data_IF_656821326926
#
_entry.id   IF_656821326926
#
_cell.length_a   1.000
_cell.length_b   1.000
_cell.length_c   1.000
_cell.angle_alpha   90.00
_cell.angle_beta   90.00
_cell.angle_gamma   90.00
#
_symmetry.space_group_name_H-M   'P 1'
#
loop_
_entity.id
_entity.type
_entity.pdbx_description
1 polymer ?
#
# COMPACT_ATOMS: atom_id res chain seq x y z
N UNK A 1 43.18 20.20 -8.31
CA UNK A 1 42.13 19.55 -7.41
C UNK A 1 40.75 20.84 -7.10
N UNK A 2 40.04 20.83 -8.35
CA UNK A 2 38.69 21.76 -8.43
C UNK A 2 37.53 20.40 -8.97
N UNK A 3 37.86 19.37 -8.91
CA UNK A 3 37.39 17.83 -9.65
C UNK A 3 36.28 17.04 -8.58
N UNK A 4 36.94 17.23 -7.57
CA UNK A 4 36.43 15.86 -5.93
C UNK A 4 35.08 16.82 -5.60
N UNK A 5 35.35 18.11 -5.46
CA UNK A 5 34.41 18.96 -4.59
C UNK A 5 32.48 19.00 -5.53
N UNK A 6 33.23 19.11 -6.82
CA UNK A 6 31.85 18.60 -7.74
C UNK A 6 31.20 17.67 -7.94
N UNK A 7 32.14 16.27 -7.88
CA UNK A 7 31.51 15.05 -7.37
C UNK A 7 30.30 15.33 -6.18
N UNK A 8 31.11 15.34 -5.57
CA UNK A 8 29.69 15.65 -4.15
C UNK A 8 28.50 16.72 -3.61
N UNK A 9 28.91 17.60 -5.05
CA UNK A 9 27.30 18.61 -5.32
C UNK A 9 26.31 18.12 -6.25
N UNK A 10 27.12 16.92 -7.01
CA UNK A 10 26.19 16.36 -7.73
C UNK A 10 25.28 15.25 -7.15
N UNK A 11 25.83 14.49 -6.16
CA UNK A 11 25.55 13.48 -5.18
C UNK A 11 24.21 14.03 -4.60
N UNK A 12 24.35 15.52 -4.39
CA UNK A 12 23.19 16.26 -2.86
C UNK A 12 22.06 16.90 -4.20
N UNK A 13 21.03 15.74 -4.75
CA UNK A 13 19.79 15.96 -4.90
C UNK A 13 18.94 15.03 -5.93
N UNK A 14 20.03 13.52 -5.41
CA UNK A 14 18.59 12.72 -6.09
C UNK A 14 17.20 12.87 -5.15
N UNK A 15 16.42 12.59 -6.21
CA UNK A 15 14.86 12.45 -5.93
C UNK A 15 14.67 11.45 -4.93
N UNK A 16 14.46 11.85 -3.32
CA UNK A 16 14.35 10.75 -2.51
C UNK A 16 13.27 9.22 -3.06
N UNK A 17 12.41 9.60 -4.18
CA UNK A 17 11.90 8.72 -4.51
C UNK A 17 12.87 7.79 -5.88
N UNK A 18 13.63 8.33 -6.48
CA UNK A 18 15.03 7.85 -7.50
C UNK A 18 15.55 7.05 -6.50
N UNK A 19 15.95 7.75 -5.60
CA UNK A 19 17.04 6.68 -4.79
C UNK A 19 16.27 5.57 -3.72
N UNK A 20 14.75 5.73 -3.28
CA UNK A 20 14.42 4.96 -3.32
C UNK A 20 14.39 3.45 -4.19
N UNK A 21 13.84 3.21 -5.22
CA UNK A 21 13.77 2.77 -6.54
C UNK A 21 14.96 2.37 -6.71
N UNK A 22 16.23 2.73 -6.94
CA UNK A 22 17.41 2.52 -7.11
C UNK A 22 17.98 1.12 -6.12
N UNK A 23 17.76 1.59 -4.67
CA UNK A 23 17.53 1.00 -3.79
C UNK A 23 17.13 -0.48 -3.48
N UNK A 24 14.88 -0.62 -4.27
CA UNK A 24 14.58 -1.45 -4.03
C UNK A 24 15.33 -2.24 -5.24
N UNK A 25 15.49 -1.79 -6.46
CA UNK A 25 16.23 -2.54 -7.38
C UNK A 25 17.01 -3.35 -6.99
N UNK A 26 17.78 -3.39 -6.28
CA UNK A 26 18.75 -3.71 -6.13
C UNK A 26 19.12 -4.98 -4.29
N UNK A 27 17.81 -4.65 -3.73
CA UNK A 27 17.67 -5.51 -2.70
C UNK A 27 17.26 -6.73 -3.27
N UNK A 28 17.70 -8.32 -3.70
CA UNK A 28 17.37 -9.28 -4.29
C UNK A 28 15.40 -9.30 -3.71
N UNK A 29 15.13 -10.06 -2.47
CA UNK A 29 13.94 -10.00 -1.87
C UNK A 29 12.60 -8.67 -2.39
N UNK A 30 13.23 -7.97 -2.43
CA UNK A 30 12.46 -6.84 -2.67
C UNK A 30 12.10 -6.48 -3.99
N UNK A 31 12.88 -6.79 -4.99
CA UNK A 31 12.89 -6.57 -6.66
C UNK A 31 11.74 -8.13 -6.91
N UNK A 32 12.28 -9.26 -6.37
CA UNK A 32 11.93 -10.25 -6.57
C UNK A 32 10.20 -10.81 -5.84
N UNK A 33 10.14 -10.10 -4.79
CA UNK A 33 8.36 -9.75 -4.47
C UNK A 33 7.92 -8.81 -5.69
N UNK A 34 8.48 -7.76 -6.20
CA UNK A 34 7.71 -6.94 -7.08
C UNK A 34 7.83 -7.67 -7.86
N UNK A 35 8.35 -8.33 -8.73
CA UNK A 35 8.40 -9.33 -9.95
C UNK A 35 6.71 -10.04 -9.68
N UNK A 36 6.92 -10.70 -8.58
CA UNK A 36 6.12 -11.79 -8.17
C UNK A 36 4.38 -11.65 -8.10
N UNK A 37 4.48 -9.59 -7.35
CA UNK A 37 3.27 -9.34 -7.44
C UNK A 37 3.17 -9.00 -9.11
N UNK A 38 3.88 -8.04 -9.87
CA UNK A 38 3.46 -7.99 -11.11
C UNK A 38 3.12 -9.26 -11.92
N UNK A 39 3.72 -10.33 -11.87
CA UNK A 39 2.90 -11.87 -11.99
C UNK A 39 1.42 -12.32 -11.57
N UNK A 40 1.29 -12.08 -10.27
CA UNK A 40 0.27 -12.50 -9.70
C UNK A 40 -1.02 -11.62 -10.55
N UNK A 41 -0.96 -9.93 -10.54
CA UNK A 41 -1.86 -8.96 -11.22
C UNK A 41 -1.83 -9.65 -12.71
N UNK A 42 -1.14 -10.07 -13.49
CA UNK A 42 -1.20 -10.39 -15.03
C UNK A 42 -1.68 -11.72 -14.83
N UNK A 43 -2.00 -12.42 -13.97
CA UNK A 43 -2.84 -13.60 -14.00
C UNK A 43 -4.42 -13.68 -13.64
N UNK A 44 -4.81 -12.68 -13.45
CA UNK A 44 -5.93 -12.60 -13.14
C UNK A 44 -6.72 -12.75 -13.92
N UNK A 45 -7.95 -13.47 -14.15
CA UNK A 45 -8.48 -14.26 -14.89
C UNK A 45 -9.38 -13.22 -15.56
N UNK A 46 -10.39 -11.97 -14.47
CA UNK A 46 -11.28 -11.37 -15.41
C UNK A 46 -10.27 -9.71 -15.82
N UNK A 47 -10.46 -9.87 -17.27
CA UNK A 47 -9.49 -9.10 -18.05
C UNK A 47 -9.76 -7.59 -17.82
N UNK A 48 -10.72 -6.61 -17.06
CA UNK A 48 -11.10 -5.88 -16.73
C UNK A 48 -10.05 -5.48 -15.33
N UNK A 49 -10.51 -5.90 -14.71
CA UNK A 49 -9.90 -6.44 -12.93
C UNK A 49 -8.60 -6.58 -13.70
N UNK A 50 -7.77 -7.44 -14.26
CA UNK A 50 -6.50 -7.86 -14.31
C UNK A 50 -5.76 -6.05 -15.04
N UNK A 51 -6.63 -5.59 -15.63
CA UNK A 51 -6.47 -4.19 -16.10
C UNK A 51 -6.22 -3.21 -15.03
N UNK A 52 -7.04 -3.12 -14.43
CA UNK A 52 -7.11 -2.19 -13.60
C UNK A 52 -5.69 -2.36 -12.76
N UNK A 53 -5.81 -3.70 -12.00
CA UNK A 53 -4.60 -3.89 -11.06
C UNK A 53 -3.18 -3.66 -11.95
N UNK A 54 -3.23 -4.08 -12.55
CA UNK A 54 -2.07 -3.72 -13.34
C UNK A 54 -1.49 -2.24 -13.59
N UNK A 55 -2.36 -1.71 -13.89
CA UNK A 55 -2.32 -0.27 -14.34
C UNK A 55 -2.54 0.51 -12.71
N UNK A 56 -2.60 -0.03 -11.86
CA UNK A 56 -2.44 0.77 -10.19
C UNK A 56 -1.04 0.10 -9.84
N UNK A 57 -0.78 -0.72 -10.04
CA UNK A 57 0.71 -1.73 -9.85
C UNK A 57 1.53 -0.61 -10.79
N UNK A 58 1.63 -0.67 -11.76
CA UNK A 58 2.90 0.29 -12.61
C UNK A 58 2.35 1.81 -12.33
N UNK A 59 1.46 2.33 -11.87
CA UNK A 59 1.54 4.01 -11.56
C UNK A 59 0.58 3.67 -10.05
N UNK A 60 1.10 3.64 -9.06
CA UNK A 60 -0.33 3.92 -7.86
C UNK A 60 -0.32 5.60 -7.56
N UNK A 61 -1.80 5.62 -7.85
CA UNK A 61 -2.08 7.43 -7.53
C UNK A 61 -4.00 7.51 -7.27
N UNK A 62 -4.14 8.55 -6.53
CA UNK A 62 -5.33 8.44 -7.00
C UNK A 62 -5.58 9.59 -8.18
N UNK A 63 -6.56 9.61 -8.79
CA UNK A 63 -6.83 9.97 -9.89
C UNK A 63 -7.16 11.29 -10.36
N UNK A 64 -6.68 12.27 -10.64
CA UNK A 64 -6.89 14.03 -10.49
C UNK A 64 -8.49 14.09 -10.73
N UNK A 65 -9.12 13.04 -11.08
CA UNK A 65 -10.58 13.48 -11.31
C UNK A 65 -11.18 12.97 -9.80
N UNK A 66 -10.80 12.67 -8.80
CA UNK A 66 -11.31 12.90 -7.50
C UNK A 66 -11.60 13.92 -7.12
N UNK A 67 -12.91 13.85 -7.02
CA UNK A 67 -14.17 15.49 -6.31
C UNK A 67 -13.42 15.75 -5.56
N UNK A 68 -12.75 15.37 -4.17
CA UNK A 68 -11.97 15.84 -3.33
C UNK A 68 -11.09 17.54 -3.86
N UNK A 69 -10.10 16.81 -4.99
CA UNK A 69 -8.95 17.73 -5.22
C UNK A 69 -9.60 18.82 -5.54
N UNK A 70 -10.76 18.96 -6.15
CA UNK A 70 -11.36 20.13 -6.65
C UNK A 70 -12.12 21.01 -5.32
N UNK A 71 -12.14 20.46 -4.76
CA UNK A 71 -13.47 20.55 -3.42
C UNK A 71 -13.00 20.54 -2.03
N UNK A 72 -11.90 20.25 -1.54
CA UNK A 72 -11.09 20.36 -0.58
C UNK A 72 -11.81 20.69 0.61
N UNK A 73 -12.22 21.71 0.26
CA UNK A 73 -13.07 22.34 1.68
C UNK A 73 -14.28 21.88 1.97
N UNK A 74 -15.13 21.61 1.09
CA UNK A 74 -16.73 20.40 1.39
C UNK A 74 -16.04 19.48 1.46
N UNK A 75 -14.62 18.56 0.91
CA UNK A 75 -14.09 17.37 1.24
C UNK A 75 -14.05 17.63 3.09
N UNK A 76 -13.55 18.24 3.90
CA UNK A 76 -13.24 18.20 5.42
C UNK A 76 -14.65 18.29 6.02
N UNK A 77 -15.47 19.14 5.30
CA UNK A 77 -16.87 19.43 6.11
C UNK A 77 -17.25 18.30 5.94
N UNK A 78 -17.48 17.71 5.32
CA UNK A 78 -18.38 16.11 4.66
C UNK A 78 -17.90 15.16 5.78
N UNK A 79 -16.66 15.06 5.54
CA UNK A 79 -15.49 13.48 6.52
C UNK A 79 -15.53 14.37 8.09
N UNK A 80 -16.15 15.79 7.95
CA UNK A 80 -16.23 15.74 9.66
C UNK A 80 -14.02 16.47 10.44
N UNK A 81 -13.11 16.20 8.95
CA UNK A 81 -11.90 16.37 9.15
C UNK A 81 -11.48 17.74 8.80
N UNK A 82 -10.87 18.89 9.75
CA UNK A 82 -10.71 20.07 8.94
C UNK A 82 -9.41 19.88 8.97
N UNK A 83 -8.62 19.04 9.35
CA UNK A 83 -6.88 18.58 8.59
C UNK A 83 -6.57 17.77 7.57
N UNK A 84 -7.72 17.49 6.86
CA UNK A 84 -7.56 16.43 5.73
C UNK A 84 -6.85 17.18 4.40
N UNK A 85 -5.64 16.12 4.42
CA UNK A 85 -4.52 16.81 3.27
C UNK A 85 -4.76 15.45 2.00
N UNK A 86 -4.85 15.74 0.95
CA UNK A 86 -4.65 14.78 0.32
C UNK A 86 -2.92 14.67 -0.50
N UNK A 87 -2.57 13.69 -0.78
CA UNK A 87 -0.76 13.63 -1.67
C UNK A 87 -1.31 14.21 -3.02
N UNK A 88 -0.67 15.44 -3.12
CA UNK A 88 -0.37 15.58 -5.25
C UNK A 88 -1.09 14.70 -5.36
N UNK A 89 -1.59 15.19 -6.96
CA UNK A 89 -2.42 14.23 -8.09
C UNK A 89 -1.04 13.41 -8.84
N UNK A 90 -0.14 12.79 -8.00
CA UNK A 90 0.79 12.25 -8.82
C UNK A 90 1.17 10.74 -8.48
N UNK A 91 1.59 9.94 -9.83
CA UNK A 91 2.28 8.92 -9.82
C UNK A 91 2.90 8.85 -8.95
N UNK A 92 2.80 7.64 -7.73
CA UNK A 92 3.88 6.89 -7.39
C UNK A 92 4.55 6.31 -7.91
N UNK A 93 5.73 5.27 -7.10
CA UNK A 93 6.15 4.00 -7.37
C UNK A 93 5.97 2.85 -6.52
N UNK A 94 5.44 1.96 -6.77
CA UNK A 94 5.02 0.57 -6.30
C UNK A 94 6.49 -0.39 -5.70
N UNK A 95 7.51 -0.10 -6.48
CA UNK A 95 8.71 -0.68 -6.18
C UNK A 95 9.73 0.16 -5.34
N UNK A 96 9.35 1.20 -5.26
CA UNK A 96 10.05 2.15 -4.27
C UNK A 96 9.43 2.50 -2.83
N UNK A 97 7.74 2.39 -2.55
CA UNK A 97 7.25 2.57 -1.82
C UNK A 97 7.57 1.87 -0.64
N UNK A 98 7.76 2.09 0.42
CA UNK A 98 7.80 1.43 1.98
C UNK A 98 7.00 0.26 2.23
N UNK A 99 6.64 -0.60 3.14
CA UNK A 99 5.17 -1.09 3.62
C UNK A 99 5.10 -0.28 4.62
N UNK A 100 5.39 0.15 5.40
CA UNK A 100 4.78 1.42 6.73
C UNK A 100 5.60 1.79 6.73
N UNK A 101 5.77 2.63 8.34
CA UNK A 101 6.77 4.01 8.47
C UNK A 101 8.24 3.31 8.83
N UNK A 102 8.93 4.23 8.18
CA UNK A 102 10.67 3.76 7.50
C UNK A 102 11.00 3.19 9.41
N UNK A 103 11.04 3.72 10.23
CA UNK A 103 11.69 3.68 11.49
C UNK A 103 10.79 2.62 12.31
N UNK A 104 9.71 2.76 12.66
CA UNK A 104 8.78 2.34 13.51
C UNK A 104 7.26 1.50 12.51
N UNK A 105 7.35 1.12 11.56
CA UNK A 105 6.54 0.35 11.07
C UNK A 105 6.98 -1.19 10.53
N UNK A 106 6.18 -1.65 9.60
CA UNK A 106 6.66 -2.77 9.39
C UNK A 106 6.66 -2.73 7.77
N UNK A 107 7.69 -3.51 7.32
CA UNK A 107 8.06 -3.52 5.99
C UNK A 107 8.79 -1.99 5.65
N UNK A 108 9.43 -1.36 6.73
CA UNK A 108 9.90 0.25 6.46
C UNK A 108 11.02 0.58 5.91
N UNK A 109 11.05 -0.34 4.56
CA UNK A 109 12.50 -0.22 3.93
C UNK A 109 12.09 0.20 2.41
N UNK A 110 13.09 0.48 1.46
CA UNK A 110 12.83 0.17 0.00
C UNK A 110 12.31 -0.66 -0.43
N UNK A 111 11.48 -0.96 -0.86
CA UNK A 111 10.34 -2.48 -2.05
C UNK A 111 9.58 -3.01 -0.85
N UNK A 112 9.89 -2.40 0.40
CA UNK A 112 8.93 -2.95 1.69
C UNK A 112 7.13 -3.36 1.14
N UNK A 113 6.24 -2.59 0.13
CA UNK A 113 5.22 -2.64 -0.11
C UNK A 113 5.29 -3.90 -0.70
N UNK A 114 5.98 -4.40 -1.64
CA UNK A 114 6.23 -5.25 -2.87
C UNK A 114 6.31 -6.86 -1.74
N UNK A 115 7.34 -6.62 -0.60
CA UNK A 115 7.12 -8.00 0.37
C UNK A 115 6.30 -7.66 1.08
N UNK A 116 5.42 -6.77 1.66
CA UNK A 116 4.26 -7.21 2.14
C UNK A 116 3.35 -7.58 1.50
N UNK A 117 2.84 -7.00 0.21
CA UNK A 117 1.61 -7.29 -0.78
C UNK A 117 2.23 -9.21 -0.81
N UNK A 118 3.29 -9.39 -1.33
CA UNK A 118 3.54 -10.96 -1.98
C UNK A 118 3.37 -11.90 -0.66
N UNK A 119 3.89 -11.45 1.12
CA UNK A 119 3.42 -12.66 1.90
C UNK A 119 2.39 -12.32 2.28
N UNK A 120 1.42 -11.47 2.36
CA UNK A 120 0.10 -11.33 2.31
C UNK A 120 -0.83 -12.25 1.39
N UNK A 121 -0.41 -12.19 -0.23
CA UNK A 121 -0.64 -13.17 -1.44
C UNK A 121 -0.87 -14.63 -0.70
N UNK A 122 0.81 -14.87 -0.12
CA UNK A 122 1.07 -16.20 0.35
C UNK A 122 0.14 -16.96 1.44
N UNK A 123 -0.27 -15.78 2.37
CA UNK A 123 -0.83 -16.13 3.36
C UNK A 123 -2.07 -16.23 3.31
N UNK A 124 -2.66 -15.61 2.61
CA UNK A 124 -4.07 -15.33 1.95
C UNK A 124 -4.77 -16.50 1.34
N UNK A 125 -3.58 -16.78 0.23
CA UNK A 125 -3.88 -18.19 -0.36
C UNK A 125 -3.40 -19.62 0.43
N UNK A 126 -2.96 -19.63 1.55
CA UNK A 126 -2.45 -20.83 2.28
C UNK A 126 -3.77 -21.21 3.16
N UNK A 127 -4.59 -19.90 3.91
CA UNK A 127 -5.30 -19.97 4.69
C UNK A 127 -6.91 -20.11 3.70
N UNK A 128 -6.94 -19.41 2.39
CA UNK A 128 -7.80 -20.21 1.51
C UNK A 128 -7.98 -21.57 1.39
N UNK A 129 -6.77 -22.06 0.94
CA UNK A 129 -6.43 -23.55 0.70
C UNK A 129 -7.44 -24.52 1.99
N UNK A 130 -6.87 -23.79 2.93
CA UNK A 130 -7.30 -24.66 4.52
C UNK A 130 -8.44 -24.54 4.37
N UNK A 131 -9.38 -23.21 3.94
CA UNK A 131 -10.36 -23.17 3.99
C UNK A 131 -11.26 -24.52 3.33
N UNK A 132 -11.30 -23.95 1.92
CA UNK A 132 -11.74 -25.00 0.84
C UNK A 132 -10.99 -26.55 1.24
N UNK A 133 -10.05 -26.77 1.66
CA UNK A 133 -10.14 -28.28 2.29
C UNK A 133 -10.42 -29.11 3.42
N UNK A 134 -10.69 -28.17 4.79
CA UNK A 134 -11.24 -28.73 5.82
C UNK A 134 -12.44 -28.53 5.68
N UNK A 135 -13.21 -27.09 5.24
CA UNK A 135 -14.54 -26.84 5.59
C UNK A 135 -15.39 -26.71 3.89
N UNK A 136 -14.63 -27.09 3.11
CA UNK A 136 -16.04 -27.04 1.78
C UNK A 136 -16.16 -25.42 1.53
N UNK A 137 -15.15 -24.40 1.99
CA UNK A 137 -16.00 -23.22 1.82
C UNK A 137 -15.40 -22.82 0.27
N UNK A 138 -16.07 -21.92 -0.58
CA UNK A 138 -15.63 -21.66 -2.29
C UNK A 138 -15.03 -20.22 -1.71
N UNK A 139 -13.97 -19.95 -2.91
CA UNK A 139 -13.91 -18.29 -2.50
C UNK A 139 -13.43 -18.37 -3.90
N UNK A 140 -13.82 -16.92 -4.22
CA UNK A 140 -13.19 -16.16 -5.11
C UNK A 140 -12.06 -15.60 -5.21
N UNK A 141 -11.46 -16.20 -6.13
CA UNK A 141 -9.58 -16.43 -6.09
C UNK A 141 -9.02 -15.54 -6.18
N UNK A 142 -9.61 -14.38 -7.90
CA UNK A 142 -9.53 -13.64 -8.50
C UNK A 142 -9.95 -12.29 -7.63
N UNK A 143 -10.75 -12.29 -6.98
CA UNK A 143 -11.27 -11.04 -6.06
C UNK A 143 -10.58 -10.90 -4.72
N UNK A 144 -9.67 -12.17 -4.04
CA UNK A 144 -8.87 -12.08 -3.35
C UNK A 144 -7.51 -11.90 -3.62
N UNK A 145 -7.12 -11.72 -4.40
CA UNK A 145 -5.67 -12.22 -5.02
C UNK A 145 -5.70 -10.43 -6.01
N UNK A 146 -7.10 -9.82 -6.45
CA UNK A 146 -7.34 -8.48 -6.27
C UNK A 146 -7.03 -7.47 -5.10
N UNK A 147 -8.31 -7.69 -4.46
CA UNK A 147 -7.93 -7.19 -3.06
C UNK A 147 -6.63 -6.81 -2.34
N UNK A 148 -6.29 -8.53 -2.24
CA UNK A 148 -4.58 -8.26 -1.42
C UNK A 148 -3.43 -7.39 -2.49
N UNK A 149 -3.59 -6.98 -3.61
CA UNK A 149 -2.75 -6.27 -4.25
C UNK A 149 -3.12 -4.78 -4.14
N UNK A 150 -4.12 -4.53 -4.32
CA UNK A 150 -4.92 -3.21 -4.42
C UNK A 150 -4.42 -2.56 -3.25
N UNK A 151 -5.03 -3.24 -1.90
CA UNK A 151 -5.06 -2.15 -0.90
C UNK A 151 -3.84 -1.17 -0.34
N UNK A 152 -2.61 -1.69 -0.53
CA UNK A 152 -1.54 -1.22 -0.14
C UNK A 152 -0.60 -0.54 -1.24
N UNK A 153 -1.68 -0.02 -2.56
CA UNK A 153 -0.87 0.33 -3.61
C UNK A 153 -0.54 2.14 -3.31
N UNK A 154 -1.78 2.83 -2.43
CA UNK A 154 -1.39 4.41 -2.10
C UNK A 154 -0.56 4.22 -0.92
N UNK A 155 0.41 3.84 -0.85
CA UNK A 155 0.97 4.22 0.23
C UNK A 155 2.41 4.51 -0.69
N UNK A 156 2.99 4.28 -1.39
CA UNK A 156 3.37 4.85 -2.74
C UNK A 156 3.43 6.11 -3.09
N UNK A 157 2.26 6.67 -2.63
CA UNK A 157 1.84 8.23 -3.17
C UNK A 157 1.94 8.38 -1.75
N UNK A 158 1.52 8.21 -0.43
CA UNK A 158 1.22 8.73 1.04
C UNK A 158 1.79 8.59 1.89
N UNK A 159 2.94 7.89 1.62
CA UNK A 159 3.91 7.79 2.49
C UNK A 159 5.55 7.67 1.64
N UNK A 160 5.86 8.98 1.35
CA UNK A 160 6.93 9.05 0.47
C UNK A 160 8.30 9.16 1.48
N UNK A 161 9.45 8.68 0.54
CA UNK A 161 10.92 8.91 1.23
C UNK A 161 11.10 10.27 1.32
N UNK A 162 11.64 10.67 2.43
CA UNK A 162 11.89 12.25 2.90
C UNK A 162 14.05 12.25 2.16
N UNK A 163 14.09 13.26 1.94
CA UNK A 163 15.61 13.66 2.01
C UNK A 163 16.07 12.74 2.90
N UNK A 164 16.31 12.69 3.85
CA UNK A 164 17.21 12.19 5.08
C UNK A 164 17.01 10.35 5.09
N UNK A 165 15.91 9.90 4.34
CA UNK A 165 15.70 8.43 3.97
C UNK A 165 14.81 8.26 5.07
N UNK A 166 14.26 8.89 5.77
CA UNK A 166 13.03 8.69 6.87
C UNK A 166 11.61 9.11 5.73
N UNK A 167 10.55 8.05 6.47
CA UNK A 167 9.21 8.16 5.57
C UNK A 167 8.58 8.11 6.87
N UNK A 168 6.85 8.46 6.68
CA UNK A 168 5.67 8.66 7.90
C UNK A 168 6.33 9.65 8.88
N UNK A 169 5.44 9.59 10.13
CA UNK A 169 4.19 8.68 10.03
C UNK A 169 3.32 9.40 8.83
N UNK A 170 2.40 8.12 8.78
CA UNK A 170 1.06 8.51 7.33
C UNK A 170 0.21 9.30 8.51
N UNK A 171 -0.38 10.42 7.51
CA UNK A 171 -1.90 11.22 8.13
C UNK A 171 -2.80 10.18 7.79
N UNK A 172 -3.71 10.21 8.39
CA UNK A 172 -4.85 9.30 8.74
C UNK A 172 -6.38 10.14 8.37
N UNK A 173 -6.95 8.91 7.76
CA UNK A 173 -8.18 9.34 7.04
C UNK A 173 -9.50 8.58 7.70
N UNK A 174 -10.51 8.92 7.99
CA UNK A 174 -11.47 7.87 9.23
C UNK A 174 -10.85 7.27 10.03
N UNK A 175 -9.43 7.35 10.61
CA UNK A 175 -8.77 6.79 11.74
C UNK A 175 -8.66 5.70 10.93
N UNK A 176 -8.09 5.72 9.85
CA UNK A 176 -7.24 4.48 9.19
C UNK A 176 -6.07 5.09 7.92
N UNK A 177 -4.75 4.88 8.10
CA UNK A 177 -4.02 5.18 7.25
C UNK A 177 -4.00 5.93 5.81
N UNK A 178 -3.73 7.14 5.47
CA UNK A 178 -4.25 7.80 4.41
C UNK A 178 -4.14 6.64 2.99
N UNK A 179 -3.29 5.89 2.55
CA UNK A 179 -3.44 5.40 1.55
C UNK A 179 -4.80 4.14 1.78
N UNK A 180 -5.11 3.66 2.97
CA UNK A 180 -6.15 2.88 2.43
C UNK A 180 -7.84 3.54 2.17
N UNK A 181 -7.41 4.19 2.43
CA UNK A 181 -9.28 5.07 2.09
C UNK A 181 -8.75 5.71 1.26
N UNK A 182 -7.72 6.43 0.43
CA UNK A 182 -7.14 6.53 -0.81
C UNK A 182 -7.27 5.72 -1.73
N UNK A 183 -6.96 4.41 -1.22
CA UNK A 183 -7.11 3.50 -2.28
C UNK A 183 -8.19 2.66 -2.52
N UNK A 184 -9.11 2.92 -1.95
CA UNK A 184 -10.81 2.80 -1.88
C UNK A 184 -11.36 3.78 -2.32
N UNK A 185 -11.14 4.72 -2.62
CA UNK A 185 -11.39 5.96 -3.27
C UNK A 185 -10.51 5.62 -4.76
N UNK A 186 -9.53 5.34 -5.29
CA UNK A 186 -8.90 5.30 -6.19
C UNK A 186 -9.67 4.13 -7.18
N UNK A 187 -10.69 3.29 -6.09
CA UNK A 187 -11.43 1.81 -6.78
C UNK A 187 -12.62 1.95 -7.22
N UNK A 188 -13.24 3.21 -6.55
CA UNK A 188 -14.52 3.71 -6.85
C UNK A 188 -14.27 4.53 -7.89
N UNK A 189 -13.08 5.21 -8.30
CA UNK A 189 -13.25 5.66 -9.09
C UNK A 189 -12.66 4.92 -10.36
N UNK A 190 -12.53 4.01 -10.50
CA UNK A 190 -12.41 3.01 -11.49
C UNK A 190 -13.16 1.71 -11.53
N UNK A 191 -14.95 2.04 -10.82
CA UNK A 191 -15.68 1.01 -10.83
C UNK A 191 -15.51 -0.31 -10.65
N UNK A 192 -14.49 -0.15 -9.30
CA UNK A 192 -14.25 -1.73 -8.64
C UNK A 192 -15.62 -2.42 -7.99
N UNK A 193 -16.22 -3.30 -7.92
CA UNK A 193 -17.61 -3.70 -7.90
C UNK A 193 -17.57 -3.57 -5.89
N UNK A 194 -18.39 -3.29 -5.36
CA UNK A 194 -18.92 -3.34 -4.00
C UNK A 194 -17.74 -4.38 -3.60
N UNK A 195 -19.03 -5.37 -3.79
CA UNK A 195 -18.21 -6.51 -2.97
C UNK A 195 -16.96 -6.39 -3.19
N UNK A 196 -16.05 -6.24 -3.92
CA UNK A 196 -14.54 -6.16 -3.86
C UNK A 196 -13.72 -5.28 -3.16
N UNK A 197 -14.60 -3.66 -3.42
CA UNK A 197 -14.42 -2.75 -2.22
C UNK A 197 -14.33 -3.09 -0.82
N UNK A 198 -15.48 -3.79 -0.41
CA UNK A 198 -15.95 -4.26 0.51
C UNK A 198 -14.52 -5.61 1.25
N UNK A 199 -14.20 -6.37 0.11
CA UNK A 199 -12.63 -7.07 0.60
C UNK A 199 -11.51 -6.29 0.69
N UNK A 200 -11.45 -5.27 -0.43
CA UNK A 200 -10.13 -4.75 0.47
C UNK A 200 -10.31 -3.65 1.53
N UNK A 201 -11.39 -3.26 1.83
CA UNK A 201 -11.56 -2.04 2.69
C UNK A 201 -11.08 -2.91 4.38
N UNK A 202 -11.63 -4.16 4.21
CA UNK A 202 -11.69 -5.90 5.54
C UNK A 202 -10.17 -5.33 5.59
N UNK A 203 -9.29 -5.47 5.05
CA UNK A 203 -7.81 -5.28 5.24
C UNK A 203 -7.15 -5.64 7.10
N UNK A 204 -7.76 -3.62 7.42
CA UNK A 204 -7.20 -3.58 8.75
C UNK A 204 -8.19 -4.29 9.91
N UNK A 205 -9.13 -4.48 9.28
CA UNK A 205 -10.24 -5.05 10.26
C UNK A 205 -11.39 -5.35 9.21
N UNK A 206 -11.82 -6.40 10.13
CA UNK A 206 -13.20 -7.27 9.62
C UNK A 206 -14.93 -6.72 9.79
N UNK A 207 -14.53 -5.51 11.22
CA UNK A 207 -15.41 -4.76 11.61
C UNK A 207 -16.25 -4.24 10.53
N UNK A 208 -17.95 -4.50 9.92
CA UNK A 208 -18.73 -3.74 9.46
C UNK A 208 -18.56 -2.35 9.82
N UNK A 209 -18.47 -1.49 10.96
CA UNK A 209 -19.09 -0.38 11.41
C UNK A 209 -17.55 0.41 10.74
N UNK A 210 -16.50 -0.28 10.83
CA UNK A 210 -15.24 0.28 10.37
C UNK A 210 -15.09 0.41 8.49
N UNK A 211 -15.14 -0.79 8.25
CA UNK A 211 -15.35 -1.12 6.92
C UNK A 211 -16.33 0.33 6.09
N UNK A 212 -17.55 -0.02 6.55
CA UNK A 212 -18.66 1.26 6.35
C UNK A 212 -18.00 2.53 6.16
N UNK A 213 -17.62 2.97 7.77
CA UNK A 213 -16.94 4.54 7.20
C UNK A 213 -15.76 4.72 6.22
N UNK A 214 -14.71 3.88 6.15
CA UNK A 214 -13.57 4.05 5.35
C UNK A 214 -14.05 4.02 3.91
N UNK A 215 -15.16 3.20 3.34
CA UNK A 215 -16.04 3.66 2.15
C UNK A 215 -16.80 4.56 2.07
N UNK A 216 -17.33 5.05 3.26
CA UNK A 216 -17.97 6.73 2.79
C UNK A 216 -17.05 7.60 2.98
N UNK A 217 -16.09 7.30 3.67
CA UNK A 217 -14.94 8.48 2.98
C UNK A 217 -14.64 8.29 1.79
N UNK A 218 -13.75 7.31 1.43
CA UNK A 218 -13.48 6.92 0.08
C UNK A 218 -14.32 7.52 -1.10
N UNK A 219 -15.62 7.03 -0.83
CA UNK A 219 -16.46 7.76 -1.54
C UNK A 219 -17.23 9.25 -1.68
N UNK A 220 -17.22 10.15 -0.57
CA UNK A 220 -16.81 11.13 -0.40
C UNK A 220 -15.68 12.04 -0.98
N UNK A 221 -14.24 11.34 -0.85
CA UNK A 221 -12.94 12.06 -1.88
C UNK A 221 -13.50 11.47 -3.17
N UNK A 222 -13.76 10.50 -3.82
CA UNK A 222 -13.94 10.00 -4.94
C UNK A 222 -14.73 11.01 -5.64
N UNK A 223 -16.08 10.95 -5.26
CA UNK A 223 -17.53 11.56 -5.89
C UNK A 223 -18.03 12.65 -5.14
N UNK A 224 -17.74 13.22 -3.93
CA UNK A 224 -18.84 13.89 -3.12
C UNK A 224 -19.99 12.96 -2.90
N UNK A 225 -19.89 12.75 -2.28
CA UNK A 225 -21.57 11.76 -1.76
C UNK A 225 -20.91 10.79 -1.08
N UNK A 226 -21.44 10.34 -0.20
CA UNK A 226 -21.57 8.74 0.63
C UNK A 226 -22.16 8.04 0.11
N UNK A 227 -21.64 6.55 -0.16
CA UNK A 227 -22.02 5.66 -0.92
C UNK A 227 -23.32 4.52 0.21
N UNK A 228 -24.01 4.09 -0.27
CA UNK A 228 -24.40 2.93 0.73
C UNK A 228 -23.79 1.72 0.89
N UNK A 229 -23.55 1.89 2.03
CA UNK A 229 -22.35 0.85 2.70
C UNK A 229 -22.88 -0.88 1.95
N UNK A 230 -21.78 -1.72 1.64
CA UNK A 230 -21.95 -2.79 1.68
C UNK A 230 -21.92 -3.57 3.16
N UNK A 231 -23.54 -4.23 3.61
CA UNK A 231 -23.65 -4.85 5.19
C UNK A 231 -23.09 -6.32 4.67
N UNK A 232 -22.51 -6.56 3.91
CA UNK A 232 -22.49 -8.28 3.32
C UNK A 232 -20.96 -8.68 4.01
N UNK A 233 -20.79 -9.20 5.01
CA UNK A 233 -19.52 -9.96 5.40
C UNK A 233 -19.25 -11.01 4.42
N UNK A 234 -18.01 -11.12 4.17
CA UNK A 234 -17.43 -12.09 2.82
C UNK A 234 -16.34 -13.19 3.64
N UNK A 235 -16.02 -14.67 3.38
CA UNK A 235 -15.28 -15.26 3.64
C UNK A 235 -14.01 -14.59 3.18
N UNK A 236 -13.69 -14.00 2.10
CA UNK A 236 -12.95 -13.31 1.61
C UNK A 236 -12.03 -12.34 2.13
N UNK A 237 -13.16 -11.37 2.63
CA UNK A 237 -13.19 -10.36 3.47
C UNK A 237 -11.58 -10.86 5.33
N UNK A 238 -12.71 -11.74 5.57
CA UNK A 238 -11.76 -12.31 6.98
C UNK A 238 -10.10 -12.94 6.27
N UNK A 239 -10.28 -13.66 5.30
CA UNK A 239 -9.42 -14.11 5.14
C UNK A 239 -7.98 -13.18 4.56
N UNK A 240 -8.65 -12.00 4.17
CA UNK A 240 -7.96 -10.63 3.69
C UNK A 240 -7.22 -10.24 4.72
N UNK A 241 -8.00 -10.00 5.92
CA UNK A 241 -7.61 -9.42 7.43
C UNK A 241 -7.05 -10.30 8.09
N UNK A 242 -6.60 -11.39 7.82
CA UNK A 242 -5.86 -12.13 8.42
C UNK A 242 -4.98 -12.69 7.87
N UNK A 243 -4.46 -12.22 6.25
CA UNK A 243 -3.55 -12.54 5.82
C UNK A 243 -2.62 -11.03 6.15
N UNK A 244 -3.78 -10.06 6.49
CA UNK A 244 -2.70 -8.74 6.50
C UNK A 244 -1.89 -8.67 8.08
N UNK A 245 -2.54 -9.60 8.79
CA UNK A 245 -2.41 -9.35 10.34
C UNK A 245 -0.73 -9.87 10.91
N UNK A 246 0.03 -9.35 10.16
CA UNK A 246 1.27 -10.23 10.00
C UNK A 246 2.28 -8.98 11.10
N UNK A 247 1.69 -7.93 11.30
CA UNK A 247 2.69 -6.82 11.89
C UNK A 247 3.06 -7.22 12.76
N UNK A 248 2.54 -7.62 13.88
CA UNK A 248 3.40 -8.09 15.18
C UNK A 248 4.75 -9.03 14.80
N UNK A 249 4.66 -9.86 13.93
CA UNK A 249 5.87 -10.61 13.51
C UNK A 249 7.24 -9.46 12.76
N UNK A 250 6.84 -8.87 12.01
CA UNK A 250 7.64 -7.80 10.81
C UNK A 250 8.12 -6.53 11.15
N UNK A 251 7.32 -6.03 12.38
CA UNK A 251 7.85 -5.40 13.42
C UNK A 251 8.57 -5.61 14.09
N UNK A 252 8.64 -6.59 15.08
CA UNK A 252 9.74 -7.36 15.55
C UNK A 252 10.88 -7.63 15.35
N UNK A 253 11.15 -8.15 13.83
CA UNK A 253 12.07 -8.71 13.09
C UNK A 253 12.77 -6.76 12.16
N UNK A 254 12.07 -6.08 11.87
CA UNK A 254 12.31 -4.51 11.47
C UNK A 254 12.45 -3.62 12.67
N UNK A 255 12.46 -3.65 13.82
CA UNK A 255 12.79 -3.16 15.03
C UNK A 255 14.22 -3.83 15.46
N UNK A 256 14.24 -4.43 15.35
CA UNK A 256 15.43 -5.47 15.49
C UNK A 256 16.83 -4.99 14.51
N UNK A 257 16.82 -5.11 13.57
CA UNK A 257 16.93 -4.49 12.42
C UNK A 257 17.56 -2.83 12.65
N UNK A 258 16.35 -2.30 12.98
CA UNK A 258 16.49 -0.72 12.86
C UNK A 258 17.48 -0.35 14.06
N UNK A 259 17.09 -1.21 15.05
CA UNK A 259 18.04 -0.81 16.75
C UNK A 259 19.56 -0.90 16.24
N UNK A 260 20.34 -1.94 15.06
CA UNK A 260 21.37 -2.16 15.04
C UNK A 260 22.38 -1.27 13.66
N UNK A 261 20.97 -1.18 12.65
CA UNK A 261 21.72 0.18 11.67
C UNK A 261 21.99 0.88 11.80
N UNK A 262 23.01 1.83 10.49
CA UNK A 262 22.96 3.32 10.94
C UNK A 262 21.53 3.96 10.46
N UNK A 263 21.34 5.24 10.84
CA UNK A 263 19.94 6.05 10.44
C UNK A 263 20.11 6.69 9.14
N UNK A 264 18.90 6.54 8.41
CA UNK A 264 18.51 7.31 7.19
C UNK A 264 18.85 6.68 5.98
N UNK A 265 19.65 7.15 4.91
CA UNK A 265 19.71 6.36 3.87
C UNK A 265 20.99 5.13 3.89
N UNK A 266 21.77 5.68 5.28
CA UNK A 266 23.04 4.85 5.37
C UNK A 266 22.27 3.54 5.77
N UNK A 267 21.11 3.11 6.37
CA UNK A 267 20.65 2.61 6.70
C UNK A 267 20.41 1.42 5.65
N UNK A 268 19.90 1.51 4.51
CA UNK A 268 19.33 1.26 3.57
C UNK A 268 20.76 0.37 2.41
N UNK A 269 21.58 1.29 2.47
CA UNK A 269 23.04 1.30 2.35
C UNK A 269 23.53 0.01 2.44
N UNK A 270 23.38 0.02 3.65
CA UNK A 270 24.02 -1.33 5.23
C UNK A 270 22.83 -2.57 4.82
N UNK A 271 21.60 -2.37 4.54
CA UNK A 271 20.83 -3.45 4.03
C UNK A 271 21.18 -4.35 2.97
N UNK A 272 21.66 -3.48 1.75
CA UNK A 272 22.15 -4.35 0.61
C UNK A 272 23.34 -4.95 0.75
N UNK A 273 24.09 -4.56 1.73
CA UNK A 273 25.24 -5.33 2.02
C UNK A 273 24.76 -6.03 2.60
N UNK A 274 23.59 -6.42 4.13
CA UNK A 274 23.59 -7.45 4.69
C UNK A 274 22.48 -8.58 4.09
N UNK A 275 22.04 -8.16 3.05
CA UNK A 275 20.94 -9.10 2.01
C UNK A 275 19.29 -9.15 2.99
N UNK A 276 19.00 -10.15 2.81
CA UNK A 276 17.72 -10.68 3.54
C UNK A 276 17.93 -10.59 5.18
N UNK A 277 18.89 -10.13 5.99
CA UNK A 277 19.25 -10.13 7.44
C UNK A 277 18.33 -9.15 8.28
N UNK A 278 17.16 -9.63 7.96
CA UNK A 278 15.97 -8.61 8.53
C UNK A 278 15.61 -9.13 9.97
#
# INVERSE_FOLDING_TARGET
>A
MANIALLFILAAAQDPAVRAREVAAKLPFAYRAYLEVRREAGAIGDPALRAAVEAQVLAPWLPPQAWAYGHLAEARKLLGDPKLELPPPRKGDFLAAPGGACEDGHHGYPGGLSVHTLATLRQARALAESYRHVYAVEMHTDQLTTAVIWQGTLTAATLPFRADGSCGPEAEIAGAPAHHVLGLAAGILRHLPDDLLYVIAAAPSPDPNRICSWLSAASVIAEGRTMTCPQRQTVEAFIHHLADSDAPLTTLSWSRYVARAPKGWARYDALLQDGNDL
#
